data_IF_661626700080
#
_entry.id   IF_661626700080
#
_cell.length_a   1.000
_cell.length_b   1.000
_cell.length_c   1.000
_cell.angle_alpha   90.00
_cell.angle_beta   90.00
_cell.angle_gamma   90.00
#
_symmetry.space_group_name_H-M   'P 1'
#
loop_
_entity.id
_entity.type
_entity.pdbx_description
1 polymer ?
#
# COMPACT_ATOMS: atom_id res chain seq x y z
N UNK A 1 -21.49 2.27 -9.62
CA UNK A 1 -22.17 2.86 -10.81
C UNK A 1 -22.71 1.44 -11.64
N UNK A 2 -23.89 0.76 -11.57
CA UNK A 2 -24.25 0.02 -12.15
C UNK A 2 -24.15 0.42 -13.73
N UNK A 3 -24.83 -0.31 -14.73
CA UNK A 3 -25.35 -0.72 -16.12
C UNK A 3 -26.76 0.35 -16.26
N UNK A 4 -27.34 0.23 -15.39
CA UNK A 4 -29.03 1.06 -15.73
C UNK A 4 -28.60 2.10 -15.64
N UNK A 5 -27.44 2.62 -14.44
CA UNK A 5 -27.65 4.18 -14.05
C UNK A 5 -26.98 5.19 -15.40
N UNK A 6 -25.69 3.88 -15.75
CA UNK A 6 -24.86 4.56 -17.28
C UNK A 6 -25.89 4.82 -18.51
N UNK A 7 -27.20 4.36 -18.77
CA UNK A 7 -28.10 4.28 -19.41
C UNK A 7 -28.72 5.55 -19.45
N UNK A 8 -29.27 6.10 -18.15
CA UNK A 8 -30.09 7.27 -17.76
C UNK A 8 -29.59 8.72 -17.95
N UNK A 9 -27.58 8.42 -17.46
CA UNK A 9 -27.30 8.86 -17.73
C UNK A 9 -26.05 9.57 -19.32
N UNK A 10 -27.20 8.73 -20.51
CA UNK A 10 -26.51 8.51 -21.76
C UNK A 10 -25.44 8.01 -22.16
N UNK A 11 -24.94 7.36 -21.19
CA UNK A 11 -22.94 7.03 -21.54
C UNK A 11 -23.15 6.18 -22.41
N UNK A 12 -22.06 6.19 -23.68
CA UNK A 12 -22.18 5.83 -24.80
C UNK A 12 -21.26 5.06 -24.88
N UNK A 13 -20.10 5.12 -24.04
CA UNK A 13 -18.72 4.07 -24.10
C UNK A 13 -18.35 3.88 -21.93
N UNK A 14 -18.76 2.46 -21.77
CA UNK A 14 -18.36 2.01 -20.57
C UNK A 14 -17.12 0.96 -20.73
N UNK A 15 -15.72 1.55 -19.71
CA UNK A 15 -14.99 0.87 -20.02
C UNK A 15 -14.58 0.38 -18.91
N UNK A 16 -14.71 -1.27 -18.89
CA UNK A 16 -14.80 -2.09 -17.82
C UNK A 16 -13.45 -2.64 -17.43
N UNK A 17 -12.77 -2.60 -16.58
CA UNK A 17 -10.88 -3.08 -16.29
C UNK A 17 -10.99 -3.82 -15.13
N UNK A 18 -9.95 -4.93 -15.40
CA UNK A 18 -9.99 -6.08 -14.49
C UNK A 18 -8.29 -6.45 -14.37
N UNK A 19 -7.91 -7.11 -13.59
CA UNK A 19 -6.71 -7.36 -13.30
C UNK A 19 -6.64 -9.01 -13.34
N UNK A 20 -7.57 -9.64 -13.10
CA UNK A 20 -7.54 -11.07 -13.69
C UNK A 20 -8.23 -11.43 -15.15
N UNK A 21 -7.33 -12.26 -15.98
CA UNK A 21 -8.18 -12.58 -17.00
C UNK A 21 -9.30 -13.55 -16.99
N UNK A 22 -8.83 -14.29 -15.89
CA UNK A 22 -10.60 -15.26 -15.59
C UNK A 22 -11.58 -14.52 -15.48
N UNK A 23 -11.50 -13.52 -14.44
CA UNK A 23 -12.46 -12.86 -14.17
C UNK A 23 -12.89 -11.88 -15.12
N UNK A 24 -12.05 -11.20 -16.03
CA UNK A 24 -12.38 -10.40 -17.30
C UNK A 24 -13.06 -11.07 -18.08
N UNK A 25 -12.77 -12.25 -18.62
CA UNK A 25 -13.91 -13.36 -19.23
C UNK A 25 -14.89 -13.54 -18.79
N UNK A 26 -14.69 -13.75 -17.65
CA UNK A 26 -16.12 -14.21 -16.80
C UNK A 26 -17.17 -13.55 -16.95
N UNK A 27 -16.93 -12.13 -16.58
CA UNK A 27 -17.61 -10.58 -16.67
C UNK A 27 -17.64 -10.28 -18.28
N UNK A 28 -16.73 -10.61 -19.34
CA UNK A 28 -17.59 -10.19 -20.42
C UNK A 28 -18.41 -11.01 -21.41
N UNK A 29 -18.72 -12.41 -20.69
CA UNK A 29 -19.97 -12.67 -20.98
C UNK A 29 -20.80 -12.80 -20.64
N UNK A 30 -20.87 -12.08 -18.82
CA UNK A 30 -21.97 -11.29 -18.02
C UNK A 30 -22.31 -10.18 -18.76
N UNK A 31 -21.38 -9.35 -19.27
CA UNK A 31 -21.83 -8.23 -19.85
C UNK A 31 -22.40 -8.35 -21.48
N UNK A 32 -22.10 -9.31 -21.91
CA UNK A 32 -22.76 -9.63 -23.59
C UNK A 32 -24.23 -9.97 -23.66
N UNK A 33 -24.52 -10.73 -22.51
CA UNK A 33 -25.64 -11.19 -22.17
C UNK A 33 -26.71 -10.01 -21.31
N UNK A 34 -26.00 -9.60 -20.61
CA UNK A 34 -26.62 -7.71 -20.26
C UNK A 34 -26.76 -6.96 -21.26
N UNK A 35 -25.87 -6.71 -22.27
CA UNK A 35 -26.44 -5.99 -23.19
C UNK A 35 -27.54 -6.03 -24.52
N UNK A 36 -27.18 -7.49 -24.51
CA UNK A 36 -28.68 -8.00 -25.01
C UNK A 36 -30.15 -7.80 -24.82
N UNK A 37 -29.51 -7.82 -23.20
CA UNK A 37 -31.37 -7.76 -22.78
C UNK A 37 -31.57 -6.42 -22.69
N UNK A 38 -30.91 -5.46 -22.58
CA UNK A 38 -30.47 -3.83 -22.73
C UNK A 38 -31.09 -3.37 -24.27
N UNK A 39 -30.76 -4.48 -25.15
CA UNK A 39 -30.98 -4.37 -26.30
C UNK A 39 -32.54 -4.23 -26.81
N UNK A 40 -33.09 -5.42 -26.45
CA UNK A 40 -34.83 -5.32 -26.34
C UNK A 40 -35.08 -4.59 -25.56
N UNK A 41 -34.70 -3.91 -24.67
CA UNK A 41 -35.79 -2.77 -24.29
C UNK A 41 -35.54 -1.66 -24.67
N UNK A 42 -34.26 -0.90 -24.90
CA UNK A 42 -34.15 0.37 -26.31
C UNK A 42 -33.62 0.13 -27.13
N UNK A 43 -34.87 -0.13 -28.17
CA UNK A 43 -34.56 -0.84 -29.45
C UNK A 43 -33.50 0.34 -30.33
N UNK A 44 -32.89 1.46 -29.66
CA UNK A 44 -32.29 2.32 -30.71
C UNK A 44 -30.65 2.83 -29.77
N UNK A 45 -31.06 2.76 -28.18
CA UNK A 45 -29.75 3.24 -28.01
C UNK A 45 -29.06 1.79 -26.88
N UNK A 46 -27.69 2.10 -27.70
CA UNK A 46 -26.71 0.67 -27.37
C UNK A 46 -25.64 1.96 -27.49
N UNK A 47 -25.12 1.34 -25.50
CA UNK A 47 -24.13 1.74 -24.61
C UNK A 47 -23.09 0.91 -25.35
N UNK A 48 -21.89 1.07 -25.89
CA UNK A 48 -20.99 0.42 -26.55
C UNK A 48 -19.66 0.58 -25.02
N UNK A 49 -19.38 -1.27 -24.91
CA UNK A 49 -19.12 -1.69 -23.65
C UNK A 49 -17.63 -1.87 -24.05
N UNK A 50 -16.70 -1.78 -23.86
CA UNK A 50 -15.55 -2.07 -24.06
C UNK A 50 -14.86 -2.72 -22.57
N UNK A 51 -14.64 -4.33 -22.68
CA UNK A 51 -13.70 -4.48 -21.67
C UNK A 51 -12.25 -4.66 -21.84
N UNK A 52 -11.26 -4.25 -20.92
CA UNK A 52 -10.11 -4.30 -21.33
C UNK A 52 -9.71 -4.90 -20.38
N UNK A 53 -8.65 -5.79 -20.14
CA UNK A 53 -7.55 -6.77 -19.71
C UNK A 53 -7.01 -5.67 -19.13
N UNK A 54 -6.23 -5.16 -17.84
CA UNK A 54 -5.32 -4.06 -18.00
C UNK A 54 -3.98 -5.36 -17.81
N UNK A 55 -3.07 -4.73 -17.65
CA UNK A 55 -1.35 -5.56 -17.38
C UNK A 55 -1.19 -4.70 -15.99
N UNK A 56 -1.60 -3.99 -15.89
CA UNK A 56 -1.33 -3.47 -14.46
C UNK A 56 -2.60 -3.21 -13.46
N UNK A 57 -2.94 -3.08 -12.53
CA UNK A 57 -4.16 -3.07 -11.73
C UNK A 57 -4.73 -1.93 -11.80
N UNK A 58 -6.33 -1.97 -11.97
CA UNK A 58 -7.32 -0.69 -12.22
C UNK A 58 -7.43 0.82 -11.15
N UNK A 59 -6.36 1.14 -9.82
CA UNK A 59 -6.17 1.67 -9.33
C UNK A 59 -5.09 2.61 -9.91
N UNK A 60 -4.83 2.25 -10.93
CA UNK A 60 -3.66 3.10 -11.59
C UNK A 60 -4.32 4.45 -12.56
N UNK A 61 -5.13 4.14 -12.86
CA UNK A 61 -5.75 5.05 -13.96
C UNK A 61 -6.22 6.91 -13.50
N UNK A 62 -5.95 7.21 -12.70
CA UNK A 62 -6.44 8.52 -12.25
C UNK A 62 -5.22 8.99 -11.45
N UNK A 63 -4.14 10.16 -12.31
CA UNK A 63 -3.86 11.01 -12.37
C UNK A 63 -2.49 11.44 -13.19
N UNK A 64 -2.71 12.70 -13.79
CA UNK A 64 -2.15 13.08 -14.30
C UNK A 64 -0.66 12.82 -14.44
N UNK A 65 -0.06 12.31 -15.76
CA UNK A 65 1.64 11.83 -15.40
C UNK A 65 2.98 13.35 -15.59
N UNK A 66 3.25 13.46 -14.54
CA UNK A 66 4.63 14.79 -14.97
C UNK A 66 5.35 13.68 -15.54
N UNK A 67 6.36 13.80 -16.18
CA UNK A 67 7.02 13.19 -16.64
C UNK A 67 8.35 13.46 -16.25
N UNK A 68 9.32 12.61 -15.42
CA UNK A 68 10.58 12.96 -15.22
C UNK A 68 11.49 11.39 -15.70
N UNK A 69 12.37 11.64 -16.33
CA UNK A 69 13.00 10.60 -17.30
C UNK A 69 14.36 10.14 -16.53
N UNK A 70 13.86 9.21 -15.36
CA UNK A 70 14.10 8.16 -14.65
C UNK A 70 13.93 6.93 -14.68
N UNK A 71 14.36 5.90 -15.14
CA UNK A 71 13.34 4.41 -15.73
C UNK A 71 13.08 3.85 -14.46
N UNK A 72 14.11 3.73 -13.04
CA UNK A 72 13.71 2.92 -12.19
C UNK A 72 13.85 3.59 -10.33
N UNK A 73 13.57 4.54 -10.53
CA UNK A 73 13.72 5.47 -9.09
C UNK A 73 12.43 6.57 -9.25
N UNK A 74 11.88 6.65 -9.99
CA UNK A 74 10.45 7.83 -9.80
C UNK A 74 9.09 6.82 -9.81
N UNK A 75 9.13 6.92 -8.29
CA UNK A 75 7.83 6.39 -7.54
C UNK A 75 7.04 7.53 -7.78
N UNK A 76 5.88 7.51 -8.49
CA UNK A 76 4.97 8.68 -8.62
C UNK A 76 4.33 9.08 -7.14
N UNK A 77 4.56 10.24 -6.70
CA UNK A 77 3.86 10.88 -6.05
C UNK A 77 3.03 11.48 -5.66
N UNK A 78 2.30 11.47 -4.80
CA UNK A 78 0.73 11.86 -4.69
C UNK A 78 0.43 13.00 -3.93
N UNK A 79 0.06 14.07 -4.11
CA UNK A 79 -0.46 14.99 -2.98
C UNK A 79 -1.68 15.21 -2.85
N UNK A 80 -2.24 14.78 -1.47
CA UNK A 80 -3.50 15.09 -0.66
C UNK A 80 -3.87 16.29 0.44
N UNK A 81 -4.20 17.52 0.19
CA UNK A 81 -4.10 18.97 0.78
C UNK A 81 -2.41 19.09 0.93
N UNK A 82 -2.34 19.26 2.18
CA UNK A 82 -0.51 19.15 2.38
C UNK A 82 0.00 18.30 2.91
N UNK A 83 -0.29 16.46 2.57
CA UNK A 83 -0.15 15.49 2.71
C UNK A 83 0.39 14.79 1.32
N UNK A 84 1.68 14.41 1.51
CA UNK A 84 2.69 13.71 0.60
C UNK A 84 2.30 12.00 1.01
N UNK A 85 2.08 11.60 -0.20
CA UNK A 85 2.01 9.90 -0.17
C UNK A 85 3.23 9.25 -1.49
N UNK A 86 3.66 8.17 -0.81
CA UNK A 86 4.09 7.55 -1.49
C UNK A 86 3.65 5.95 -2.45
N UNK A 87 3.33 5.86 -3.70
CA UNK A 87 2.59 4.56 -3.68
C UNK A 87 3.84 3.09 -3.99
N UNK A 88 3.47 2.07 -2.80
CA UNK A 88 4.28 0.93 -2.88
C UNK A 88 3.80 0.28 -4.21
N UNK A 89 4.66 -1.10 -4.04
CA UNK A 89 4.40 -2.31 -5.24
C UNK A 89 2.80 -2.67 -5.16
N UNK A 90 2.82 -2.85 -3.71
CA UNK A 90 0.80 -3.81 -4.13
C UNK A 90 -0.11 -2.06 -3.72
N UNK A 91 0.62 -1.01 -4.35
CA UNK A 91 -0.93 0.03 -4.47
C UNK A 91 -1.10 0.63 -3.56
N UNK A 92 -0.73 0.50 -2.24
CA UNK A 92 -1.08 1.47 -1.26
C UNK A 92 0.04 2.40 -0.85
N UNK A 93 -1.20 3.64 -0.74
CA UNK A 93 -0.24 5.05 -0.21
C UNK A 93 0.15 4.90 1.08
N UNK A 94 1.64 5.27 1.18
CA UNK A 94 2.21 5.20 2.33
C UNK A 94 2.11 6.91 2.56
N UNK A 95 1.88 7.51 3.38
CA UNK A 95 2.17 8.51 3.46
C UNK A 95 3.65 9.14 4.04
N UNK A 96 4.18 9.72 3.39
CA UNK A 96 5.81 10.20 3.26
C UNK A 96 5.59 11.58 4.84
N UNK A 97 6.75 10.86 5.29
CA UNK A 97 7.26 11.70 6.77
C UNK A 97 8.21 13.12 6.32
N UNK A 98 8.11 14.01 6.79
CA UNK A 98 9.24 15.25 7.31
C UNK A 98 10.35 14.08 7.82
N UNK A 99 11.39 14.68 8.22
CA UNK A 99 12.34 14.34 9.17
C UNK A 99 11.87 14.63 10.68
N UNK A 100 11.44 15.77 11.22
CA UNK A 100 10.83 15.97 12.70
C UNK A 100 10.00 14.71 12.69
N UNK A 101 8.81 14.84 11.83
CA UNK A 101 7.94 13.68 12.16
C UNK A 101 8.42 12.53 12.43
N UNK A 102 9.60 11.80 11.68
CA UNK A 102 10.56 10.47 11.49
C UNK A 102 10.82 10.36 12.54
N UNK A 103 11.56 11.27 13.46
CA UNK A 103 12.44 11.18 14.83
C UNK A 103 10.97 10.69 15.82
N UNK A 104 9.92 11.86 15.82
CA UNK A 104 9.02 11.54 16.34
C UNK A 104 8.50 10.21 16.78
N UNK A 105 8.07 9.21 15.63
CA UNK A 105 7.87 7.85 15.21
C UNK A 105 8.68 7.34 15.66
N UNK A 106 10.18 7.50 15.44
CA UNK A 106 10.86 6.34 15.92
C UNK A 106 11.30 6.45 17.08
N UNK A 107 10.97 8.02 17.77
CA UNK A 107 10.77 7.80 19.26
C UNK A 107 10.18 6.92 19.74
N UNK A 108 8.43 7.31 19.40
CA UNK A 108 7.18 6.30 20.10
C UNK A 108 7.18 4.79 19.91
N UNK A 109 7.83 4.81 18.69
CA UNK A 109 7.71 3.10 18.67
C UNK A 109 8.85 2.41 19.14
N UNK A 110 9.93 3.33 19.37
CA UNK A 110 11.12 2.66 19.55
C UNK A 110 11.28 2.41 21.54
N UNK A 111 10.63 3.23 22.37
CA UNK A 111 10.85 4.13 23.21
C UNK A 111 9.89 4.68 24.26
N UNK A 112 8.51 4.82 23.33
CA UNK A 112 7.40 5.17 24.13
C UNK A 112 6.88 4.23 25.22
N UNK A 113 5.72 4.22 25.23
CA UNK A 113 5.46 3.74 26.68
C UNK A 113 4.63 1.78 26.20
N UNK A 114 4.94 1.69 24.82
CA UNK A 114 5.02 0.13 24.14
C UNK A 114 5.98 0.22 23.70
N UNK A 115 7.16 0.99 23.42
CA UNK A 115 8.46 0.66 22.76
C UNK A 115 8.66 -0.88 22.99
N UNK A 116 9.08 -1.30 22.14
CA UNK A 116 9.77 -3.30 22.07
C UNK A 116 10.91 -2.79 22.16
N UNK A 117 11.72 -2.12 21.95
CA UNK A 117 13.40 -1.71 21.38
C UNK A 117 13.60 -2.82 20.34
N UNK A 118 12.67 -2.88 19.36
CA UNK A 118 13.16 -3.93 18.15
C UNK A 118 14.63 -3.04 16.95
N UNK A 119 15.21 -4.37 16.84
CA UNK A 119 16.26 -3.78 15.90
C UNK A 119 15.83 -3.01 14.66
N UNK A 120 16.10 -2.23 14.05
CA UNK A 120 16.19 -1.08 12.89
C UNK A 120 15.42 -1.42 11.88
N UNK A 121 15.52 -2.61 11.43
CA UNK A 121 14.96 -3.52 10.22
C UNK A 121 13.56 -4.09 10.51
N UNK A 122 13.17 -4.24 11.67
CA UNK A 122 11.88 -4.68 12.32
C UNK A 122 10.77 -3.37 12.54
N UNK A 123 11.86 -2.12 13.45
CA UNK A 123 11.19 -0.69 13.55
C UNK A 123 10.71 -0.13 11.95
N UNK A 124 11.20 -0.37 11.30
CA UNK A 124 11.51 0.59 10.07
C UNK A 124 9.86 -0.54 9.14
N UNK A 125 10.13 -2.10 9.51
CA UNK A 125 8.82 -2.72 8.48
C UNK A 125 7.41 -2.43 9.01
N UNK A 126 7.56 -2.50 10.55
CA UNK A 126 6.58 -1.99 11.44
C UNK A 126 5.71 -0.55 10.79
N UNK A 127 6.41 0.05 10.52
CA UNK A 127 6.05 1.92 10.46
C UNK A 127 5.48 1.38 8.93
N UNK A 128 6.43 0.97 8.18
CA UNK A 128 5.77 0.79 6.52
C UNK A 128 4.51 0.09 6.55
N UNK A 129 4.41 -1.01 7.21
CA UNK A 129 3.01 -1.76 7.71
C UNK A 129 1.85 -1.07 8.12
N UNK A 130 2.37 0.10 8.84
CA UNK A 130 1.08 1.40 9.56
C UNK A 130 1.19 2.06 8.55
N UNK A 131 1.82 2.20 7.45
CA UNK A 131 1.37 3.46 5.99
C UNK A 131 2.16 4.49 6.24
N UNK A 132 3.49 4.26 6.92
CA UNK A 132 4.27 5.51 6.82
C UNK A 132 5.95 4.97 6.14
N UNK A 133 5.84 6.06 5.40
CA UNK A 133 7.59 6.39 4.20
C UNK A 133 8.40 6.97 4.35
N UNK A 134 9.67 7.27 4.52
CA UNK A 134 10.53 8.41 4.25
C UNK A 134 11.71 7.73 3.53
N UNK A 135 12.50 8.47 2.63
CA UNK A 135 13.35 7.95 1.66
C UNK A 135 14.48 6.77 2.54
N UNK A 136 14.85 7.17 3.56
CA UNK A 136 15.97 7.06 4.59
C UNK A 136 15.72 6.37 5.35
N UNK A 137 14.61 5.49 5.51
CA UNK A 137 13.27 4.83 6.81
C UNK A 137 14.74 4.20 7.33
N UNK A 138 15.05 3.16 6.31
CA UNK A 138 15.65 1.55 7.08
C UNK A 138 17.10 2.17 7.71
N UNK A 139 17.50 3.14 6.86
CA UNK A 139 18.77 3.39 7.43
C UNK A 139 18.43 4.15 8.66
N UNK A 140 17.82 5.27 9.11
CA UNK A 140 18.02 5.89 10.01
C UNK A 140 17.09 4.91 11.40
N UNK A 141 16.35 4.01 10.93
CA UNK A 141 16.19 3.30 12.42
C UNK A 141 17.21 2.28 12.26
N UNK A 142 18.15 2.28 11.75
CA UNK A 142 19.24 1.83 12.19
C UNK A 142 19.89 2.00 12.53
N UNK A 143 20.40 3.67 12.40
CA UNK A 143 21.35 4.40 13.15
C UNK A 143 20.58 4.96 14.48
N UNK A 144 19.07 4.98 14.62
CA UNK A 144 18.51 5.33 15.72
C UNK A 144 18.74 4.22 17.05
N UNK A 145 18.40 2.69 16.80
CA UNK A 145 18.58 2.17 17.55
C UNK A 145 20.48 1.79 18.19
N UNK A 146 20.99 1.77 16.93
CA UNK A 146 22.57 1.72 17.28
C UNK A 146 22.85 3.05 18.39
N UNK A 147 22.15 3.74 18.35
CA UNK A 147 22.52 5.29 19.50
C UNK A 147 21.87 5.19 20.78
N UNK A 148 20.53 3.61 20.99
CA UNK A 148 20.05 3.56 22.18
C UNK A 148 20.49 3.01 23.20
N UNK A 149 20.91 3.51 24.20
CA UNK A 149 22.18 3.45 25.59
C UNK A 149 21.34 2.44 25.83
N UNK A 150 19.77 1.90 26.00
CA UNK A 150 19.19 0.63 26.68
C UNK A 150 19.73 -0.60 25.66
N UNK A 151 19.70 -0.32 24.63
CA UNK A 151 19.98 -1.55 23.22
C UNK A 151 21.25 -2.05 23.44
N UNK A 152 22.09 -0.92 23.36
CA UNK A 152 23.60 -0.93 23.55
C UNK A 152 24.15 -2.31 24.64
N UNK A 153 23.08 -1.74 26.42
CA UNK A 153 23.55 -2.48 26.94
C UNK A 153 23.62 -4.02 27.11
N UNK A 154 22.75 -4.61 26.33
CA UNK A 154 22.16 -5.23 25.88
C UNK A 154 22.65 -6.34 24.97
N UNK A 155 23.03 -5.53 23.72
CA UNK A 155 23.58 -6.19 22.69
C UNK A 155 24.92 -7.58 23.32
N UNK A 156 25.73 -6.66 23.71
CA UNK A 156 26.66 -7.83 24.51
C UNK A 156 26.28 -8.79 25.47
N UNK A 157 25.17 -8.82 25.69
CA UNK A 157 24.91 -10.16 26.36
C UNK A 157 23.97 -11.35 25.70
N UNK A 158 24.05 -11.50 24.09
CA UNK A 158 23.21 -12.40 23.49
C UNK A 158 24.29 -13.41 22.99
N UNK A 159 25.35 -13.45 23.68
CA UNK A 159 26.66 -14.26 23.82
C UNK A 159 26.73 -14.99 24.86
N UNK A 160 26.19 -14.42 26.33
CA UNK A 160 26.62 -15.11 27.42
C UNK A 160 25.24 -16.06 27.38
N UNK A 161 25.49 -17.47 27.97
CA UNK A 161 24.62 -18.43 28.27
C UNK A 161 23.74 -17.78 28.77
N UNK A 162 22.30 -18.53 28.78
CA UNK A 162 21.41 -18.37 29.98
C UNK A 162 21.58 -19.10 31.39
N UNK A 163 22.15 -18.07 32.15
CA UNK A 163 22.06 -17.92 33.44
C UNK A 163 21.31 -19.10 33.87
N UNK A 164 21.64 -20.05 34.49
CA UNK A 164 20.52 -21.67 34.73
C UNK A 164 19.36 -20.82 35.64
N UNK A 165 18.21 -21.12 34.83
CA UNK A 165 17.05 -20.74 35.54
C UNK A 165 16.91 -21.76 36.67
N UNK A 166 16.55 -21.22 38.24
CA UNK A 166 16.54 -22.35 38.93
C UNK A 166 15.63 -23.21 38.77
N UNK A 167 14.96 -24.47 38.91
CA UNK A 167 13.94 -25.13 38.31
C UNK A 167 13.23 -25.17 39.80
N UNK A 168 12.14 -24.58 40.24
CA UNK A 168 11.51 -24.74 40.98
C UNK A 168 10.89 -25.74 41.41
N UNK A 169 11.22 -27.31 41.50
CA UNK A 169 10.91 -28.33 41.86
C UNK A 169 9.36 -28.20 42.91
N UNK A 170 8.38 -28.34 41.99
CA UNK A 170 7.50 -28.00 43.37
C UNK A 170 7.34 -29.83 44.51
N UNK A 171 6.80 -29.30 45.45
CA UNK A 171 7.03 -30.35 46.53
C UNK A 171 6.13 -31.59 46.73
#
# INVERSE_FOLDING_TARGET
MGLEECIDLRIKHLDVYGDSALVVNQIKDVLATLASMIMVKYWNEVPNITVMRLDRPAHVFAVEEVQDDKPWLSGSFYLSGEVRYKRNFDMVLLRCMDRHEANLLMTEVHEGSFGTHSNGHAMARKMLRAGYYWLTMESDCCKYVKKCHKCQIYVDKIHIPPTLLNVISSP
#
